data_IF_444029854351
#
_entry.id   IF_444029854351
#
_cell.length_a   1.000
_cell.length_b   1.000
_cell.length_c   1.000
_cell.angle_alpha   90.00
_cell.angle_beta   90.00
_cell.angle_gamma   90.00
#
_symmetry.space_group_name_H-M   'P 1'
#
loop_
_entity.id
_entity.type
_entity.pdbx_description
1 polymer ?
#
# COMPACT_ATOMS: atom_id res chain seq x y z
N UNK A 1 3.53 14.96 -19.25
CA UNK A 1 4.63 15.86 -20.02
C UNK A 1 5.38 14.48 -20.61
N UNK A 2 6.06 15.26 -21.46
CA UNK A 2 7.31 14.13 -22.27
C UNK A 2 8.76 15.39 -22.12
N UNK A 3 9.72 14.61 -21.77
CA UNK A 3 9.69 13.50 -21.14
C UNK A 3 8.88 13.32 -19.61
N UNK A 4 8.67 12.22 -19.31
CA UNK A 4 8.02 12.03 -17.71
C UNK A 4 9.17 12.11 -17.02
N UNK A 5 8.58 13.39 -16.00
CA UNK A 5 8.99 12.85 -14.32
C UNK A 5 7.97 13.54 -13.69
N UNK A 6 8.57 12.74 -11.98
CA UNK A 6 7.77 12.63 -10.83
C UNK A 6 7.43 14.32 -10.26
N UNK A 7 8.48 15.18 -11.02
CA UNK A 7 8.55 16.52 -10.07
C UNK A 7 8.87 18.07 -11.25
N UNK A 8 8.23 17.95 -11.76
CA UNK A 8 7.41 19.38 -12.49
C UNK A 8 6.53 19.77 -12.22
N UNK A 9 6.26 21.07 -12.17
CA UNK A 9 4.90 22.14 -12.02
C UNK A 9 4.21 22.04 -13.53
N UNK A 10 3.23 22.21 -13.44
CA UNK A 10 2.47 22.55 -14.50
C UNK A 10 1.62 23.78 -14.17
N UNK A 11 1.21 24.52 -15.34
CA UNK A 11 0.82 25.81 -15.17
C UNK A 11 -0.29 25.61 -16.01
N UNK A 12 -1.89 26.09 -15.22
CA UNK A 12 -2.87 26.12 -15.49
C UNK A 12 -3.51 27.29 -15.84
N UNK A 13 -3.93 27.51 -17.25
CA UNK A 13 -4.53 29.02 -17.50
C UNK A 13 -6.28 28.67 -17.54
N UNK A 14 -6.80 29.61 -17.00
CA UNK A 14 -8.94 29.34 -17.49
C UNK A 14 -9.07 30.10 -18.00
N UNK A 15 -10.05 29.81 -18.92
CA UNK A 15 -10.73 30.79 -19.68
C UNK A 15 -12.30 29.99 -19.65
N UNK A 16 -13.39 30.93 -20.24
CA UNK A 16 -14.50 30.64 -20.22
C UNK A 16 -14.99 29.05 -20.57
N UNK A 17 -14.30 28.81 -21.65
CA UNK A 17 -14.94 27.91 -21.91
C UNK A 17 -13.89 26.32 -22.09
N UNK A 18 -12.86 26.71 -21.60
CA UNK A 18 -11.77 25.88 -21.73
C UNK A 18 -10.71 26.08 -20.10
N UNK A 19 -10.11 24.86 -20.04
CA UNK A 19 -8.73 25.66 -19.49
C UNK A 19 -7.39 24.82 -20.14
N UNK A 20 -6.63 25.38 -20.19
CA UNK A 20 -4.82 25.05 -20.81
C UNK A 20 -4.17 24.49 -19.64
N UNK A 21 -3.12 24.06 -20.32
CA UNK A 21 -2.20 23.27 -19.17
C UNK A 21 -0.56 23.27 -19.97
N UNK A 22 -0.08 23.79 -19.25
CA UNK A 22 1.53 23.65 -19.96
C UNK A 22 3.00 23.65 -19.14
N UNK A 23 3.97 22.35 -19.25
CA UNK A 23 4.97 22.39 -18.36
C UNK A 23 5.64 24.00 -17.56
N UNK A 24 5.94 24.31 -16.53
CA UNK A 24 6.27 25.63 -16.40
C UNK A 24 7.93 25.69 -16.72
N UNK A 25 8.45 23.96 -17.06
CA UNK A 25 10.07 23.91 -17.55
C UNK A 25 9.92 23.82 -19.03
N UNK A 26 10.45 25.04 -19.56
CA UNK A 26 11.12 25.01 -20.49
C UNK A 26 11.68 23.89 -21.42
N UNK A 27 12.03 22.68 -21.33
CA UNK A 27 12.92 21.85 -21.81
C UNK A 27 11.72 20.17 -21.89
N UNK A 28 10.07 20.61 -21.51
CA UNK A 28 9.01 20.01 -21.69
C UNK A 28 7.66 20.42 -22.42
N UNK A 29 6.89 19.10 -22.72
CA UNK A 29 5.87 19.51 -23.51
C UNK A 29 4.34 18.65 -22.98
N UNK A 30 3.58 19.74 -22.43
CA UNK A 30 2.22 19.04 -22.80
C UNK A 30 1.89 18.27 -24.43
N UNK A 31 1.74 17.54 -24.45
CA UNK A 31 0.96 17.11 -25.60
C UNK A 31 -0.33 16.13 -25.23
N UNK A 32 -1.35 15.79 -26.09
CA UNK A 32 -2.73 15.49 -26.02
C UNK A 32 -2.16 14.39 -25.13
N UNK A 33 -1.63 13.10 -26.38
CA UNK A 33 -1.27 11.96 -25.46
C UNK A 33 -1.18 11.93 -23.88
N UNK A 34 -0.52 12.70 -23.46
CA UNK A 34 0.41 12.63 -22.09
C UNK A 34 -0.49 13.42 -21.09
N UNK A 35 -1.23 14.51 -21.85
CA UNK A 35 -2.87 15.14 -20.73
C UNK A 35 -3.72 14.41 -20.90
N UNK A 36 -3.84 13.44 -21.78
CA UNK A 36 -5.25 12.40 -21.65
C UNK A 36 -4.62 11.29 -21.09
N UNK A 37 -3.63 10.89 -20.79
CA UNK A 37 -3.17 9.68 -20.22
C UNK A 37 -3.35 10.05 -19.05
N UNK A 38 -2.76 10.93 -18.14
CA UNK A 38 -3.01 11.68 -16.69
C UNK A 38 -4.60 11.76 -16.49
N UNK A 39 -5.44 11.84 -17.61
CA UNK A 39 -7.06 11.94 -17.30
C UNK A 39 -7.47 10.49 -16.58
N UNK A 40 -6.78 9.35 -17.37
CA UNK A 40 -6.89 7.94 -16.78
C UNK A 40 -6.05 6.91 -15.99
N UNK A 41 -5.24 8.03 -15.59
CA UNK A 41 -4.23 7.25 -14.50
C UNK A 41 -4.59 7.28 -12.68
N UNK A 42 -4.99 5.80 -11.92
CA UNK A 42 -5.68 5.11 -11.25
C UNK A 42 -7.05 5.84 -10.81
N UNK A 43 -7.64 5.48 -11.68
CA UNK A 43 -9.42 5.75 -11.50
C UNK A 43 -10.28 4.13 -12.06
N UNK A 44 -11.21 4.53 -11.12
CA UNK A 44 -11.95 2.84 -11.62
C UNK A 44 -12.97 3.14 -12.68
N UNK A 45 -13.03 3.93 -12.88
CA UNK A 45 -14.07 4.57 -14.31
C UNK A 45 -13.56 5.97 -14.67
N UNK A 46 -12.74 5.44 -16.04
CA UNK A 46 -12.16 6.63 -17.15
C UNK A 46 -12.87 8.01 -17.79
N UNK A 47 -13.91 7.84 -17.32
CA UNK A 47 -15.27 8.94 -17.83
C UNK A 47 -15.66 9.65 -16.64
N UNK A 48 -15.98 8.91 -15.37
CA UNK A 48 -16.96 9.34 -14.24
C UNK A 48 -15.99 9.49 -13.16
N UNK A 49 -15.54 10.55 -13.22
CA UNK A 49 -14.72 10.75 -12.04
C UNK A 49 -15.64 11.50 -10.81
N UNK A 50 -15.83 10.21 -9.58
CA UNK A 50 -16.61 10.94 -8.58
C UNK A 50 -15.70 12.03 -7.60
N UNK A 51 -16.49 13.14 -7.51
CA UNK A 51 -15.56 14.18 -6.53
C UNK A 51 -16.74 14.74 -5.34
N UNK A 52 -16.26 15.16 -4.49
CA UNK A 52 -17.57 16.20 -3.44
C UNK A 52 -18.23 16.68 -4.19
N UNK A 53 -19.57 16.33 -3.97
CA UNK A 53 -20.79 17.23 -4.16
C UNK A 53 -21.32 16.41 -5.67
N UNK A 54 -20.70 15.59 -6.54
CA UNK A 54 -20.97 15.10 -7.49
C UNK A 54 -19.73 14.32 -8.61
N UNK A 55 -20.78 14.41 -9.82
CA UNK A 55 -19.37 13.41 -10.70
C UNK A 55 -18.40 14.53 -11.79
N UNK A 56 -17.61 14.80 -11.83
CA UNK A 56 -16.90 15.23 -13.12
C UNK A 56 -17.06 14.07 -14.16
N UNK A 57 -17.85 14.16 -15.45
CA UNK A 57 -17.75 13.90 -16.12
C UNK A 57 -17.85 14.46 -17.55
N UNK A 58 -16.53 13.20 -18.04
CA UNK A 58 -15.09 13.09 -19.32
C UNK A 58 -16.04 12.73 -20.62
N UNK A 59 -17.44 12.66 -20.80
CA UNK A 59 -17.35 11.71 -22.15
C UNK A 59 -17.65 12.68 -23.31
N UNK A 60 -17.69 14.25 -23.23
CA UNK A 60 -17.62 15.77 -23.75
C UNK A 60 -16.14 15.67 -23.67
N UNK A 61 -15.03 15.37 -23.57
CA UNK A 61 -13.86 15.96 -23.21
C UNK A 61 -12.79 15.83 -24.28
N UNK A 62 -12.69 17.33 -24.89
CA UNK A 62 -12.04 17.28 -26.26
C UNK A 62 -10.41 17.32 -25.83
N UNK A 63 -9.42 16.97 -26.19
CA UNK A 63 -7.81 17.53 -25.70
C UNK A 63 -7.76 18.36 -27.37
N UNK A 64 -7.35 19.46 -27.63
CA UNK A 64 -6.35 20.47 -28.18
C UNK A 64 -4.99 20.85 -28.38
N UNK A 65 -4.45 20.95 -29.29
CA UNK A 65 -3.04 21.00 -29.21
C UNK A 65 -2.79 22.39 -29.41
N UNK A 66 -2.46 23.63 -28.60
CA UNK A 66 -2.59 24.39 -28.98
C UNK A 66 -1.43 25.46 -29.52
N UNK A 67 -0.11 24.75 -28.77
CA UNK A 67 0.86 25.05 -29.41
C UNK A 67 1.86 24.01 -29.06
N UNK A 68 3.55 23.98 -29.29
CA UNK A 68 4.37 22.84 -28.86
C UNK A 68 3.91 22.39 -27.86
N UNK A 69 3.90 22.90 -26.71
CA UNK A 69 4.15 22.81 -25.30
C UNK A 69 2.33 22.89 -24.59
N UNK A 70 1.32 23.25 -25.17
CA UNK A 70 0.64 23.83 -24.49
C UNK A 70 -0.56 23.18 -24.91
N UNK A 71 -1.40 22.63 -23.84
CA UNK A 71 -2.82 21.83 -24.50
C UNK A 71 -4.26 22.34 -23.94
N UNK A 72 -4.95 22.77 -24.46
CA UNK A 72 -6.51 23.35 -24.18
C UNK A 72 -7.47 21.96 -23.93
N UNK A 73 -8.50 21.88 -22.75
CA UNK A 73 -9.41 20.74 -22.36
C UNK A 73 -10.43 21.36 -22.03
N UNK A 74 -11.29 20.70 -23.35
CA UNK A 74 -12.87 21.47 -22.81
C UNK A 74 -13.59 20.31 -23.36
N UNK A 75 -15.51 20.76 -22.75
CA UNK A 75 -16.31 19.67 -22.57
C UNK A 75 -16.50 19.27 -21.46
N UNK A 76 -15.83 19.10 -20.93
CA UNK A 76 -16.05 18.44 -19.36
C UNK A 76 -17.23 19.23 -18.39
N UNK A 77 -18.14 18.16 -17.82
CA UNK A 77 -18.97 18.78 -17.30
C UNK A 77 -19.13 18.17 -15.32
N UNK A 78 -20.07 18.91 -14.82
CA UNK A 78 -20.47 18.49 -13.43
C UNK A 78 -21.35 17.98 -12.94
N UNK A 79 -21.70 16.84 -12.50
CA UNK A 79 -22.76 16.17 -12.91
C UNK A 79 -23.41 15.96 -10.80
N UNK A 80 -23.84 17.10 -10.81
CA UNK A 80 -24.38 17.56 -8.79
C UNK A 80 -24.63 16.36 -8.50
N UNK A 81 -24.70 15.64 -6.94
CA UNK A 81 -24.65 14.68 -6.50
C UNK A 81 -24.80 15.14 -4.63
N UNK A 82 -25.64 14.92 -4.29
CA UNK A 82 -25.54 14.86 -2.37
C UNK A 82 -24.15 15.19 -1.85
N UNK A 83 -24.16 16.28 -1.17
CA UNK A 83 -22.41 16.08 -0.87
C UNK A 83 -21.48 15.42 -0.18
N UNK A 84 -20.95 14.95 -0.07
CA UNK A 84 -20.53 14.09 1.22
C UNK A 84 -18.86 14.06 1.21
N UNK A 85 -18.56 13.49 2.47
CA UNK A 85 -17.16 13.82 2.68
C UNK A 85 -16.70 12.12 2.79
N UNK A 86 -15.49 12.07 2.39
CA UNK A 86 -14.79 10.61 2.83
C UNK A 86 -13.89 10.98 4.11
N UNK A 87 -15.06 10.24 4.89
CA UNK A 87 -14.37 9.59 6.26
C UNK A 87 -13.14 8.49 6.54
N UNK A 88 -12.35 8.56 6.07
CA UNK A 88 -10.55 7.41 6.40
C UNK A 88 -10.81 7.39 7.68
N UNK A 89 -9.98 6.15 8.46
CA UNK A 89 -9.44 6.12 10.22
C UNK A 89 -8.99 4.94 10.28
N UNK A 90 -7.60 5.26 11.23
CA UNK A 90 -7.34 3.65 11.75
C UNK A 90 -7.38 3.97 12.84
N UNK A 91 -6.95 1.94 12.75
CA UNK A 91 -7.40 2.12 14.90
C UNK A 91 -5.79 1.50 15.11
N UNK A 92 -5.39 1.73 16.31
CA UNK A 92 -4.22 1.08 16.62
C UNK A 92 -4.44 -0.16 17.16
N UNK A 93 -3.75 -1.41 16.43
CA UNK A 93 -4.26 -2.65 16.63
C UNK A 93 -3.00 -3.52 17.29
N UNK A 94 -1.70 -2.78 17.93
CA UNK A 94 -0.94 -3.50 18.38
C UNK A 94 0.39 -2.60 18.47
N UNK A 95 1.48 -3.82 18.63
CA UNK A 95 3.08 -3.12 18.53
C UNK A 95 3.51 -4.62 17.44
N UNK A 96 4.35 -3.91 16.58
CA UNK A 96 5.07 -4.82 15.38
C UNK A 96 6.31 -4.89 15.60
N UNK A 97 6.72 -6.36 15.80
CA UNK A 97 7.91 -7.04 15.79
C UNK A 97 8.13 -7.63 14.88
N UNK A 98 9.31 -7.77 13.57
CA UNK A 98 9.40 -8.68 12.23
C UNK A 98 11.06 -9.39 12.48
N UNK A 99 11.31 -10.28 11.96
CA UNK A 99 12.89 -10.79 11.93
C UNK A 99 12.47 -11.13 10.17
N UNK A 100 13.72 -10.83 9.60
CA UNK A 100 13.93 -10.96 8.74
C UNK A 100 15.22 -12.25 8.18
N UNK A 101 14.78 -13.29 7.25
CA UNK A 101 15.97 -14.27 6.95
C UNK A 101 15.86 -15.14 5.57
N UNK A 102 17.10 -15.34 5.22
CA UNK A 102 16.87 -16.07 3.59
C UNK A 102 16.97 -17.69 4.20
N UNK A 103 16.83 -18.58 3.36
CA UNK A 103 16.82 -19.82 3.39
C UNK A 103 17.21 -20.49 1.97
N UNK A 104 18.18 -21.41 2.06
CA UNK A 104 18.31 -21.92 0.21
C UNK A 104 18.79 -23.29 0.34
N UNK A 105 18.73 -24.20 1.86
CA UNK A 105 18.73 -25.65 1.37
C UNK A 105 17.61 -26.31 0.87
N UNK A 106 17.32 -26.62 -0.39
CA UNK A 106 16.57 -27.18 -1.05
C UNK A 106 15.37 -28.09 -0.19
N UNK A 107 15.94 -28.67 0.58
CA UNK A 107 14.95 -30.03 1.84
C UNK A 107 14.37 -28.65 2.91
N UNK A 108 14.82 -27.67 2.88
CA UNK A 108 13.99 -26.81 3.60
C UNK A 108 12.57 -26.42 3.33
N UNK A 109 13.17 -25.64 1.97
CA UNK A 109 12.41 -25.02 1.14
C UNK A 109 10.99 -25.99 0.42
N UNK A 110 11.48 -27.20 0.51
CA UNK A 110 10.45 -28.41 -0.15
C UNK A 110 9.44 -28.75 1.43
N UNK A 111 10.03 -28.67 2.82
CA UNK A 111 9.23 -28.92 3.84
C UNK A 111 8.65 -27.47 4.05
N UNK A 112 8.68 -26.29 3.20
CA UNK A 112 8.57 -24.58 4.09
C UNK A 112 7.54 -24.70 5.12
N UNK A 113 6.56 -25.36 3.96
CA UNK A 113 4.90 -25.17 4.48
C UNK A 113 4.72 -26.05 5.94
N UNK A 114 5.04 -27.30 6.37
CA UNK A 114 4.93 -28.05 7.19
C UNK A 114 5.91 -27.63 8.48
N UNK A 115 7.07 -27.28 7.73
CA UNK A 115 7.94 -26.13 9.10
C UNK A 115 7.39 -25.25 9.86
N UNK A 116 6.74 -24.18 8.57
CA UNK A 116 5.74 -22.94 8.97
C UNK A 116 4.28 -23.09 10.18
N UNK A 117 3.71 -24.62 9.58
CA UNK A 117 2.65 -24.60 10.64
C UNK A 117 2.88 -25.10 12.04
N UNK A 118 3.90 -26.03 11.80
CA UNK A 118 4.54 -26.49 12.62
C UNK A 118 5.13 -25.68 13.97
N UNK A 119 5.70 -24.69 13.33
CA UNK A 119 6.08 -23.22 14.45
C UNK A 119 5.22 -22.24 14.55
N UNK A 120 4.53 -22.05 13.70
CA UNK A 120 2.73 -21.71 14.56
C UNK A 120 1.93 -22.16 15.65
N UNK A 121 1.49 -23.97 15.37
CA UNK A 121 1.27 -24.53 16.22
C UNK A 121 2.15 -24.63 17.71
N UNK A 122 2.88 -24.78 17.85
CA UNK A 122 4.28 -24.41 18.58
C UNK A 122 4.37 -23.50 19.29
N UNK A 123 4.09 -21.99 18.40
CA UNK A 123 4.08 -20.61 19.27
C UNK A 123 2.82 -20.54 19.87
N UNK A 124 1.83 -21.03 19.26
CA UNK A 124 0.21 -20.92 20.17
C UNK A 124 0.32 -21.68 21.09
N UNK A 125 0.96 -22.61 21.02
CA UNK A 125 0.61 -23.76 22.53
C UNK A 125 1.66 -22.99 23.48
N UNK A 126 3.22 -22.26 22.75
CA UNK A 126 4.07 -21.63 24.15
C UNK A 126 3.29 -20.69 24.64
N UNK A 127 2.18 -19.99 23.94
CA UNK A 127 1.56 -18.99 24.35
C UNK A 127 0.12 -18.71 24.29
N UNK A 128 -0.40 -20.41 24.77
CA UNK A 128 -1.89 -20.34 25.17
C UNK A 128 -2.65 -19.74 25.86
N UNK A 129 -2.24 -18.92 26.59
CA UNK A 129 -2.98 -18.27 27.94
C UNK A 129 -3.13 -16.55 27.07
N UNK A 130 -2.25 -16.06 26.38
CA UNK A 130 -2.36 -14.81 25.38
C UNK A 130 -2.84 -14.94 24.28
N UNK A 131 -3.67 -16.59 23.93
CA UNK A 131 -4.38 -16.43 22.51
C UNK A 131 -5.59 -15.45 22.35
N UNK A 132 -5.18 -15.04 20.98
CA UNK A 132 -6.41 -13.89 20.43
C UNK A 132 -5.62 -12.82 21.09
N UNK A 133 -4.86 -12.54 21.82
CA UNK A 133 -3.58 -11.12 22.18
C UNK A 133 -2.42 -10.53 20.94
N UNK A 134 -2.30 -11.68 20.15
CA UNK A 134 -1.03 -11.78 19.44
C UNK A 134 -1.74 -12.59 17.90
N UNK A 135 -1.02 -11.83 16.86
CA UNK A 135 -0.96 -12.39 15.93
C UNK A 135 0.29 -13.04 14.99
N UNK A 136 0.65 -14.15 14.10
CA UNK A 136 1.90 -14.40 13.78
C UNK A 136 1.88 -14.78 12.46
N UNK A 137 2.15 -14.10 11.70
CA UNK A 137 2.40 -14.21 10.03
C UNK A 137 4.01 -14.48 9.83
N UNK A 138 4.07 -14.83 8.48
CA UNK A 138 5.29 -15.22 7.69
C UNK A 138 4.90 -15.30 5.89
N UNK A 139 6.06 -14.37 6.16
CA UNK A 139 5.73 -13.69 4.39
C UNK A 139 6.81 -14.30 3.60
N UNK A 140 6.58 -15.28 2.79
CA UNK A 140 7.57 -15.62 1.81
C UNK A 140 7.97 -15.59 0.42
N UNK A 141 9.04 -14.08 0.47
CA UNK A 141 9.43 -13.41 -0.87
C UNK A 141 10.19 -14.55 -1.65
N UNK A 142 10.05 -14.72 -3.18
CA UNK A 142 10.51 -15.83 -3.68
C UNK A 142 9.29 -17.30 -3.59
N UNK A 143 7.94 -17.41 -3.29
CA UNK A 143 7.38 -18.49 -3.51
C UNK A 143 5.63 -17.40 -3.84
N UNK A 144 5.51 -16.72 -2.62
CA UNK A 144 4.09 -16.33 -2.74
C UNK A 144 3.67 -15.25 -1.98
N UNK A 145 5.06 -14.50 -1.23
CA UNK A 145 4.93 -13.28 -0.52
C UNK A 145 3.97 -12.07 -0.86
N UNK A 146 4.04 -11.92 -2.34
CA UNK A 146 2.85 -10.80 -2.59
C UNK A 146 1.73 -11.16 -2.90
N UNK A 147 1.20 -11.99 -4.29
CA UNK A 147 -0.18 -12.42 -4.14
C UNK A 147 -0.47 -13.71 -3.34
N UNK A 148 0.10 -14.06 -2.40
CA UNK A 148 -0.47 -14.98 -1.78
C UNK A 148 -0.90 -15.85 -2.15
N UNK A 149 -2.47 -16.70 -1.91
CA UNK A 149 -3.04 -18.21 -2.11
C UNK A 149 -3.31 -17.43 -3.81
N UNK A 150 -3.35 -16.15 -4.18
CA UNK A 150 -3.75 -16.17 -5.85
C UNK A 150 -2.16 -15.45 -6.60
N UNK A 151 -1.11 -16.77 -6.33
CA UNK A 151 0.03 -16.71 -6.53
C UNK A 151 -0.22 -17.97 -7.70
N UNK A 152 -0.30 -17.61 -9.00
CA UNK A 152 -0.26 -18.53 -10.22
C UNK A 152 0.32 -19.78 -10.06
N UNK A 153 1.68 -19.24 -9.74
CA UNK A 153 3.03 -20.15 -9.76
C UNK A 153 3.74 -20.67 -8.75
N UNK A 154 3.13 -21.01 -7.29
CA UNK A 154 3.65 -21.10 -5.84
C UNK A 154 4.67 -21.46 -5.36
N UNK A 155 5.48 -21.61 -6.61
CA UNK A 155 7.15 -22.64 -6.09
C UNK A 155 8.14 -21.57 -5.96
N UNK A 156 8.93 -22.26 -5.12
CA UNK A 156 9.87 -21.59 -4.47
C UNK A 156 11.10 -21.50 -5.45
N UNK A 157 11.89 -20.02 -5.54
CA UNK A 157 12.69 -20.37 -6.01
C UNK A 157 14.15 -21.33 -5.64
N UNK A 158 15.30 -20.99 -6.23
CA UNK A 158 16.54 -21.17 -5.56
C UNK A 158 16.63 -20.86 -4.12
N UNK A 159 16.21 -19.68 -3.42
CA UNK A 159 16.54 -19.27 -1.89
C UNK A 159 15.24 -18.78 -1.99
N UNK A 160 14.48 -18.50 -0.97
CA UNK A 160 13.51 -17.64 -0.58
C UNK A 160 14.00 -16.72 0.77
N UNK A 161 13.00 -15.45 0.39
CA UNK A 161 13.48 -14.65 1.90
C UNK A 161 12.05 -14.65 2.97
N UNK A 162 11.90 -14.81 4.09
CA UNK A 162 11.28 -15.05 4.81
C UNK A 162 11.25 -13.89 5.70
N UNK A 163 9.76 -13.39 6.24
CA UNK A 163 9.58 -12.14 6.72
C UNK A 163 8.55 -12.81 8.06
N UNK A 164 9.34 -13.11 9.26
CA UNK A 164 8.05 -13.53 10.02
C UNK A 164 7.85 -12.23 11.07
N UNK A 165 6.18 -12.33 11.16
CA UNK A 165 6.08 -10.96 11.99
C UNK A 165 5.34 -10.89 12.94
N UNK A 166 5.18 -10.71 14.32
CA UNK A 166 4.58 -10.56 15.21
C UNK A 166 3.56 -9.43 15.41
N UNK A 167 2.34 -9.06 15.37
CA UNK A 167 1.64 -8.28 16.26
C UNK A 167 1.19 -8.22 17.29
N UNK A 168 1.14 -7.88 18.44
CA UNK A 168 0.68 -8.22 19.89
C UNK A 168 0.10 -7.11 20.89
N UNK A 169 -0.69 -7.10 21.39
CA UNK A 169 -1.38 -5.93 22.45
C UNK A 169 0.00 -4.99 22.89
N UNK A 170 0.84 -5.92 22.85
CA UNK A 170 1.95 -5.00 24.11
C UNK A 170 3.28 -5.50 23.04
N UNK A 171 4.48 -4.44 23.09
CA UNK A 171 5.61 -4.65 22.53
C UNK A 171 6.21 -6.06 23.12
N UNK A 172 6.30 -6.19 24.23
CA UNK A 172 6.99 -7.47 25.43
C UNK A 172 6.14 -8.93 24.73
N UNK A 173 4.66 -8.66 24.35
CA UNK A 173 4.39 -9.99 23.65
C UNK A 173 4.60 -10.07 22.37
N UNK A 174 4.78 -8.71 21.76
CA UNK A 174 5.01 -8.97 20.64
C UNK A 174 6.57 -9.50 20.35
N UNK A 175 7.47 -8.83 21.11
CA UNK A 175 8.87 -9.68 20.65
C UNK A 175 8.72 -11.21 21.32
N UNK A 176 8.48 -11.23 22.67
CA UNK A 176 8.52 -12.74 22.94
C UNK A 176 8.18 -13.50 21.97
N UNK A 177 6.89 -13.17 21.24
CA UNK A 177 6.28 -14.23 20.59
C UNK A 177 7.24 -14.45 19.23
N UNK A 178 7.87 -13.58 18.43
CA UNK A 178 8.74 -13.19 17.62
C UNK A 178 9.99 -14.43 18.10
N UNK A 179 10.22 -14.03 18.83
CA UNK A 179 11.58 -14.45 19.74
C UNK A 179 11.58 -15.97 19.64
N UNK A 180 10.67 -16.54 20.48
CA UNK A 180 10.05 -18.04 20.13
C UNK A 180 9.77 -18.46 18.92
N UNK A 181 9.39 -17.92 18.22
CA UNK A 181 8.71 -18.13 16.95
C UNK A 181 10.40 -18.73 16.08
N UNK A 182 10.79 -17.15 16.04
CA UNK A 182 12.07 -17.48 15.04
C UNK A 182 13.18 -18.06 15.45
N UNK A 183 13.19 -18.34 16.99
CA UNK A 183 13.94 -19.87 17.83
C UNK A 183 13.73 -21.12 17.13
N UNK A 184 11.94 -21.18 17.43
CA UNK A 184 11.71 -22.18 16.78
C UNK A 184 12.18 -22.61 15.26
N UNK A 185 11.47 -21.80 14.79
CA UNK A 185 12.04 -22.21 13.04
C UNK A 185 13.95 -22.56 12.76
N UNK A 186 14.58 -21.50 13.38
CA UNK A 186 15.73 -21.88 13.36
C UNK A 186 16.21 -23.06 13.57
N UNK A 187 16.06 -24.09 14.67
CA UNK A 187 15.76 -25.42 15.39
C UNK A 187 14.94 -26.10 14.25
N UNK A 188 13.86 -25.94 13.71
CA UNK A 188 12.75 -27.15 13.33
C UNK A 188 13.31 -28.25 12.37
N UNK A 189 13.26 -29.27 13.12
CA UNK A 189 13.58 -30.87 12.41
C UNK A 189 12.59 -31.01 11.56
N UNK A 190 13.18 -31.19 10.03
CA UNK A 190 12.31 -31.64 9.15
C UNK A 190 12.97 -33.15 8.57
N UNK A 191 12.32 -33.87 7.43
CA UNK A 191 12.64 -34.71 6.85
C UNK A 191 14.18 -34.54 5.96
N UNK A 192 15.23 -35.27 6.13
CA UNK A 192 16.26 -34.94 5.30
C UNK A 192 17.77 -34.33 5.56
N UNK A 193 16.94 -33.80 6.81
CA UNK A 193 18.17 -32.64 7.36
C UNK A 193 19.25 -32.70 8.01
N UNK A 194 20.09 -32.31 7.47
CA UNK A 194 21.84 -32.38 7.27
C UNK A 194 22.33 -31.88 8.84
N UNK A 195 21.79 -30.72 9.31
CA UNK A 195 22.21 -29.99 10.52
C UNK A 195 21.51 -30.23 11.36
N UNK A 196 21.79 -29.75 12.72
CA UNK A 196 20.87 -29.61 14.02
C UNK A 196 21.00 -28.39 14.29
N UNK A 197 20.84 -27.27 13.46
CA UNK A 197 20.25 -26.18 13.68
C UNK A 197 21.18 -25.23 12.40
N UNK A 198 20.29 -23.97 12.47
CA UNK A 198 21.49 -22.92 11.34
C UNK A 198 20.21 -22.71 9.53
N UNK A 199 18.88 -23.31 10.08
CA UNK A 199 18.19 -23.31 8.76
C UNK A 199 17.72 -22.21 8.05
N UNK A 200 17.93 -21.01 8.59
CA UNK A 200 17.91 -19.65 7.98
C UNK A 200 18.87 -19.14 8.79
N UNK A 201 19.28 -17.87 7.38
CA UNK A 201 20.47 -17.52 7.55
C UNK A 201 19.95 -15.66 7.86
N UNK A 202 20.62 -15.48 8.64
CA UNK A 202 20.03 -13.73 9.56
C UNK A 202 21.01 -12.49 9.01
N UNK A 203 20.58 -11.55 7.71
CA UNK A 203 21.41 -10.74 7.01
C UNK A 203 21.82 -9.97 8.39
N UNK A 204 21.12 -9.43 9.57
CA UNK A 204 21.31 -8.33 10.71
C UNK A 204 21.72 -9.06 11.82
N UNK A 205 21.96 -8.55 12.54
CA UNK A 205 22.56 -8.50 14.95
C UNK A 205 22.46 -7.39 14.69
N UNK A 206 21.31 -7.10 15.90
CA UNK A 206 20.43 -8.02 16.42
C UNK A 206 19.40 -8.85 15.06
N UNK A 207 18.71 -9.78 15.05
CA UNK A 207 17.96 -9.98 14.21
C UNK A 207 16.69 -9.55 14.24
N UNK A 208 16.04 -8.61 15.31
CA UNK A 208 14.81 -8.65 15.31
C UNK A 208 14.49 -7.33 15.15
N UNK A 209 13.73 -6.73 14.96
CA UNK A 209 13.77 -5.43 14.32
C UNK A 209 12.12 -4.69 15.22
N UNK A 210 11.89 -4.36 16.09
CA UNK A 210 10.64 -3.52 16.82
C UNK A 210 10.19 -2.39 15.74
N UNK A 211 9.57 -2.86 14.63
CA UNK A 211 8.53 -1.78 13.93
C UNK A 211 7.92 -0.75 14.55
N UNK A 212 6.97 -1.08 15.79
CA UNK A 212 6.59 0.07 16.78
C UNK A 212 5.02 -0.33 16.68
N UNK A 213 3.95 1.20 16.74
CA UNK A 213 2.85 0.59 16.91
C UNK A 213 1.94 0.57 15.44
N UNK A 214 1.42 -0.70 15.18
CA UNK A 214 0.41 -1.21 14.28
C UNK A 214 -0.88 -0.61 14.26
N UNK A 215 -0.65 -0.41 12.73
CA UNK A 215 -2.31 0.29 12.25
C UNK A 215 -3.18 -0.34 11.44
N UNK A 216 -4.53 -0.78 11.69
CA UNK A 216 -5.05 -1.18 10.57
C UNK A 216 -6.36 0.15 10.24
N UNK A 217 -6.68 0.16 8.81
CA UNK A 217 -7.73 0.57 8.55
C UNK A 217 -8.79 0.52 9.53
N UNK A 218 -9.48 1.05 9.36
CA UNK A 218 -10.81 0.72 10.64
C UNK A 218 -12.35 1.75 9.98
N UNK A 219 -11.87 2.62 9.03
CA UNK A 219 -13.19 3.66 8.78
C UNK A 219 -12.81 3.48 7.47
N UNK A 220 -13.88 3.65 6.11
CA UNK A 220 -13.99 3.93 5.20
C UNK A 220 -15.60 4.01 5.03
N UNK A 221 -15.75 5.20 4.80
CA UNK A 221 -17.32 6.15 4.56
C UNK A 221 -17.51 7.02 4.33
N UNK A 222 -18.34 7.55 3.86
CA UNK A 222 -18.58 8.24 2.75
C UNK A 222 -20.38 9.28 3.43
N UNK A 223 -19.81 10.00 4.33
CA UNK A 223 -20.85 10.92 5.39
C UNK A 223 -21.69 12.13 4.19
N UNK A 224 -22.55 11.77 4.78
CA UNK A 224 -23.66 13.33 3.58
C UNK A 224 -23.67 13.95 4.72
N UNK A 225 -23.33 15.26 3.69
CA UNK A 225 -23.64 16.71 4.73
C UNK A 225 -24.73 17.27 3.75
N UNK A 226 -25.58 17.94 4.95
CA UNK A 226 -26.80 18.98 4.04
C UNK A 226 -25.92 20.02 3.26
N UNK A 227 -25.07 20.46 3.64
CA UNK A 227 -24.01 21.79 2.95
C UNK A 227 -22.71 21.21 3.23
N UNK A 228 -21.47 21.95 2.19
CA UNK A 228 -20.35 21.80 2.38
C UNK A 228 -19.14 22.33 3.34
N UNK A 229 -20.01 23.81 3.97
CA UNK A 229 -19.54 24.17 5.24
C UNK A 229 -19.69 23.38 6.79
N UNK A 230 -20.26 22.89 6.83
CA UNK A 230 -20.91 22.14 7.86
C UNK A 230 -19.72 21.69 8.64
N UNK A 231 -19.30 21.28 8.72
CA UNK A 231 -18.02 20.13 9.35
C UNK A 231 -16.74 20.95 8.92
N UNK A 232 -16.84 21.87 7.55
CA UNK A 232 -15.14 22.46 7.18
C UNK A 232 -15.39 23.40 6.65
N UNK A 233 -15.96 24.64 8.02
CA UNK A 233 -15.93 26.49 7.72
C UNK A 233 -15.07 27.15 7.33
N UNK A 234 -15.37 27.90 5.93
CA UNK A 234 -14.62 28.73 4.98
C UNK A 234 -14.51 30.13 5.23
N UNK A 235 -13.47 30.91 5.39
CA UNK A 235 -13.52 32.01 5.75
C UNK A 235 -13.22 33.02 4.64
N UNK A 236 -13.40 33.92 4.08
CA UNK A 236 -12.77 34.43 2.35
C UNK A 236 -12.22 35.86 3.12
N UNK A 237 -11.00 36.30 3.21
CA UNK A 237 -10.25 37.71 3.36
C UNK A 237 -10.55 38.35 1.98
N UNK A 238 -10.45 39.19 2.07
CA UNK A 238 -10.22 40.32 1.38
C UNK A 238 -8.87 41.12 1.70
N UNK A 239 -7.80 40.71 0.62
CA UNK A 239 -6.60 41.32 1.12
C UNK A 239 -5.97 42.53 -0.19
N UNK A 240 -6.54 43.58 0.68
CA UNK A 240 -6.23 44.98 -0.21
C UNK A 240 -5.01 45.48 -0.24
N UNK A 241 -3.66 45.54 -1.60
CA UNK A 241 -2.82 46.23 -1.48
C UNK A 241 -3.18 47.62 -1.92
#
# INVERSE_FOLDING_TARGET
>A
ALPGSGSDCMMGFLEEDCFMVEPANTERRATVESVAAHTLYEKSDPYLLPGPGGDLDLYKTEFEQVTDRRVAVKGSSFRERPYTVKVEGTKKVGFRVITIAGARDPRFIEHLDEIIAGVEERTIGNFQWEKGKFKLMFHIYGKNGVLGEQEPHPNAGHEVGIVIEAVAETQELAEAVLGFARSTMLHYGFPGRLATAGNLAFPYSPSDFKVGEAYAFSVHHLLSLENPEELFPVNFEEVCS
#
